data_IF_637228854451
#
_entry.id   IF_637228854451
#
_cell.length_a   1.000
_cell.length_b   1.000
_cell.length_c   1.000
_cell.angle_alpha   90.00
_cell.angle_beta   90.00
_cell.angle_gamma   90.00
#
_symmetry.space_group_name_H-M   'P 1'
#
loop_
_entity.id
_entity.type
_entity.pdbx_description
1 polymer ?
#
# COMPACT_ATOMS: atom_id res chain seq x y z
N UNK A 1 -16.06 -29.72 -8.53
CA UNK A 1 -15.94 -28.24 -8.40
C UNK A 1 -16.19 -27.56 -9.62
N UNK A 2 -17.07 -26.76 -10.22
CA UNK A 2 -16.75 -26.28 -11.86
C UNK A 2 -15.75 -25.51 -12.07
N UNK A 3 -15.46 -26.03 -13.57
CA UNK A 3 -14.16 -25.60 -13.89
C UNK A 3 -13.88 -23.49 -13.68
N UNK A 4 -14.90 -22.86 -13.75
CA UNK A 4 -15.23 -21.60 -13.21
C UNK A 4 -14.77 -20.97 -11.77
N UNK A 5 -15.10 -22.00 -11.06
CA UNK A 5 -14.88 -22.24 -9.58
C UNK A 5 -13.38 -22.27 -9.45
N UNK A 6 -12.57 -23.44 -9.72
CA UNK A 6 -11.24 -23.10 -9.81
C UNK A 6 -10.30 -22.30 -10.80
N UNK A 7 -10.74 -21.95 -11.53
CA UNK A 7 -10.13 -20.46 -12.29
C UNK A 7 -10.17 -19.11 -11.36
N UNK A 8 -11.73 -19.03 -10.29
CA UNK A 8 -11.91 -17.98 -9.81
C UNK A 8 -10.59 -18.09 -8.89
N UNK A 9 -11.05 -18.82 -7.49
CA UNK A 9 -9.95 -19.30 -7.21
C UNK A 9 -8.40 -19.31 -7.23
N UNK A 10 -7.89 -19.86 -8.51
CA UNK A 10 -6.41 -19.74 -9.06
C UNK A 10 -6.29 -18.29 -9.30
N UNK A 11 -6.96 -18.00 -9.50
CA UNK A 11 -6.98 -16.09 -10.14
C UNK A 11 -7.03 -15.02 -8.38
N UNK A 12 -7.10 -15.67 -7.51
CA UNK A 12 -7.87 -14.96 -6.60
C UNK A 12 -6.69 -14.78 -5.37
N UNK A 13 -5.90 -16.48 -5.38
CA UNK A 13 -4.89 -16.85 -5.10
C UNK A 13 -3.79 -16.21 -5.68
N UNK A 14 -3.18 -16.18 -6.51
CA UNK A 14 -2.76 -15.32 -7.47
C UNK A 14 -1.98 -13.56 -7.15
N UNK A 15 -3.50 -13.36 -6.84
CA UNK A 15 -3.72 -11.47 -6.26
C UNK A 15 -3.16 -11.83 -4.95
N UNK A 16 -4.00 -12.69 -3.92
CA UNK A 16 -3.59 -12.52 -2.35
C UNK A 16 -1.93 -12.74 -2.39
N UNK A 17 -0.93 -13.36 -3.12
CA UNK A 17 0.01 -13.96 -3.05
C UNK A 17 1.00 -12.79 -3.34
N UNK A 18 0.61 -11.93 -3.94
CA UNK A 18 1.45 -10.47 -4.78
C UNK A 18 0.94 -9.71 -3.20
N UNK A 19 -0.06 -9.16 -2.63
CA UNK A 19 -0.32 -8.73 -1.96
C UNK A 19 0.47 -8.85 -0.36
N UNK A 20 0.64 -10.45 -0.14
CA UNK A 20 1.28 -11.09 0.71
C UNK A 20 2.88 -10.13 0.33
N UNK A 21 3.42 -10.56 -0.52
CA UNK A 21 5.08 -9.83 -0.65
C UNK A 21 4.71 -8.59 -0.61
N UNK A 22 3.92 -7.64 -1.07
CA UNK A 22 3.64 -6.17 -1.24
C UNK A 22 3.57 -5.70 0.36
N UNK A 23 3.03 -6.41 1.02
CA UNK A 23 2.40 -5.90 2.95
C UNK A 23 3.99 -6.92 3.51
N UNK A 24 4.83 -7.97 3.04
CA UNK A 24 5.16 -8.62 4.02
C UNK A 24 4.05 -9.48 5.16
N UNK A 25 2.48 -9.44 4.30
CA UNK A 25 1.68 -10.17 5.45
C UNK A 25 1.23 -11.34 5.00
N UNK A 26 0.68 -11.86 6.22
CA UNK A 26 -0.50 -13.29 6.09
C UNK A 26 -1.43 -13.31 5.22
N UNK A 27 -2.25 -12.47 5.27
CA UNK A 27 -3.35 -12.02 4.39
C UNK A 27 -3.42 -10.81 3.44
N UNK A 28 -2.44 -11.44 2.30
CA UNK A 28 -2.68 -10.37 0.88
C UNK A 28 -3.56 -9.38 0.88
N UNK A 29 -4.68 -9.94 0.33
CA UNK A 29 -6.27 -8.97 0.01
C UNK A 29 -6.71 -8.59 0.84
N UNK A 30 -6.64 -8.91 2.19
CA UNK A 30 -7.32 -8.94 3.58
C UNK A 30 -6.83 -7.20 3.76
N UNK A 31 -4.95 -7.48 3.77
CA UNK A 31 -4.12 -6.36 3.98
C UNK A 31 -4.47 -5.23 3.11
N UNK A 32 -4.43 -5.08 2.10
CA UNK A 32 -4.71 -4.43 1.20
C UNK A 32 -6.05 -3.71 1.21
N UNK A 33 -7.04 -4.29 1.24
CA UNK A 33 -8.20 -3.85 1.33
C UNK A 33 -8.43 -2.91 3.04
N UNK A 34 -7.74 -3.44 4.11
CA UNK A 34 -7.68 -2.66 5.68
C UNK A 34 -6.45 -1.34 5.36
N UNK A 35 -5.79 -1.28 4.06
CA UNK A 35 -5.21 -0.16 3.83
C UNK A 35 -5.31 1.03 3.28
N UNK A 36 -6.33 0.44 2.38
CA UNK A 36 -7.02 0.94 1.62
C UNK A 36 -7.89 1.91 2.49
N UNK A 37 -9.04 1.53 3.46
CA UNK A 37 -9.89 1.83 4.56
C UNK A 37 -9.24 2.83 5.34
N UNK A 38 -7.64 2.45 5.62
CA UNK A 38 -7.13 3.18 6.77
C UNK A 38 -7.19 4.56 5.94
N UNK A 39 -7.07 4.65 4.55
CA UNK A 39 -6.63 6.00 4.01
C UNK A 39 -8.03 6.85 3.44
N UNK A 40 -8.44 7.64 4.20
CA UNK A 40 -9.73 8.37 4.86
C UNK A 40 -9.97 9.32 3.39
N UNK A 41 -9.16 9.55 2.59
CA UNK A 41 -8.51 10.48 1.54
C UNK A 41 -8.23 9.55 0.23
N UNK A 42 -8.17 9.07 0.09
CA UNK A 42 -7.73 7.77 -1.33
C UNK A 42 -8.48 8.38 -2.22
N UNK A 43 -10.23 8.58 -2.03
CA UNK A 43 -11.09 8.80 -3.31
C UNK A 43 -10.83 10.33 -3.93
N UNK A 44 -10.35 11.19 -2.90
CA UNK A 44 -9.85 12.63 -3.31
C UNK A 44 -8.49 12.65 -4.72
N UNK A 45 -7.83 11.64 -4.65
CA UNK A 45 -6.61 11.52 -5.01
C UNK A 45 -6.79 10.61 -6.65
N UNK A 46 -7.42 9.47 -6.19
CA UNK A 46 -7.64 8.51 -6.97
C UNK A 46 -9.36 8.05 -6.77
N UNK A 47 -9.87 8.13 -8.51
CA UNK A 47 -10.99 8.41 -9.03
C UNK A 47 -11.83 6.80 -8.35
N UNK A 48 -11.05 6.00 -8.74
CA UNK A 48 -11.50 4.34 -8.70
C UNK A 48 -11.30 4.06 -7.58
N UNK A 49 -11.38 4.86 -6.00
CA UNK A 49 -10.48 4.18 -5.14
C UNK A 49 -11.59 3.37 -4.21
N UNK A 50 -13.37 3.99 -4.41
CA UNK A 50 -13.96 3.35 -3.84
C UNK A 50 -14.97 2.02 -4.45
N UNK A 51 -14.54 2.15 -5.73
CA UNK A 51 -15.22 0.96 -6.46
C UNK A 51 -14.52 -0.13 -6.59
N UNK A 52 -12.82 0.14 -6.42
CA UNK A 52 -12.02 -0.49 -6.54
C UNK A 52 -12.05 -1.50 -5.08
N UNK A 53 -12.25 -0.22 -3.58
CA UNK A 53 -12.61 -1.04 -2.68
C UNK A 53 -13.58 -1.89 -2.42
N UNK A 54 -14.73 -1.62 -2.97
CA UNK A 54 -15.89 -2.00 -3.16
C UNK A 54 -15.93 -3.66 -3.28
N UNK A 55 -15.12 -3.64 -4.91
CA UNK A 55 -14.69 -4.79 -5.69
C UNK A 55 -14.16 -5.69 -4.98
N UNK A 56 -12.89 -5.21 -3.92
CA UNK A 56 -11.97 -6.05 -3.68
C UNK A 56 -13.08 -7.02 -2.23
N UNK A 57 -14.04 -6.15 -1.79
CA UNK A 57 -14.72 -6.97 -0.72
C UNK A 57 -15.90 -8.25 -1.42
N UNK A 58 -16.35 -7.94 -2.57
CA UNK A 58 -17.49 -8.51 -2.70
C UNK A 58 -16.78 -9.75 -3.31
N UNK A 59 -15.29 -9.51 -4.10
CA UNK A 59 -14.34 -11.19 -4.33
C UNK A 59 -13.89 -11.78 -3.17
N UNK A 60 -13.78 -10.78 -2.07
CA UNK A 60 -13.51 -11.48 -0.94
C UNK A 60 -14.27 -12.46 -0.09
N UNK A 61 -15.30 -11.57 -0.16
CA UNK A 61 -16.66 -12.30 0.42
C UNK A 61 -16.87 -13.77 -0.57
N UNK A 62 -16.95 -13.63 -1.83
CA UNK A 62 -17.30 -14.88 -2.70
C UNK A 62 -16.12 -16.10 -2.36
N UNK A 63 -15.23 -15.76 -2.38
CA UNK A 63 -14.03 -16.55 -2.01
C UNK A 63 -14.12 -17.00 -0.49
N UNK A 64 -14.41 -16.54 0.32
CA UNK A 64 -15.08 -16.70 1.87
C UNK A 64 -15.58 -18.12 1.86
N UNK A 65 -16.95 -17.61 1.38
CA UNK A 65 -17.84 -18.23 1.15
C UNK A 65 -17.47 -20.08 0.69
N UNK A 66 -17.17 -19.60 -0.45
CA UNK A 66 -16.98 -20.71 -1.51
C UNK A 66 -15.88 -21.88 -0.28
N UNK A 67 -15.22 -21.15 0.65
CA UNK A 67 -14.46 -22.01 1.40
C UNK A 67 -14.90 -22.96 2.38
N UNK A 68 -16.01 -22.11 3.07
CA UNK A 68 -16.83 -22.79 4.19
C UNK A 68 -18.06 -23.07 4.13
N UNK A 69 -18.50 -23.24 2.83
CA UNK A 69 -20.40 -23.89 2.64
C UNK A 69 -19.81 -25.47 1.81
N UNK A 70 -20.11 -26.24 2.53
CA UNK A 70 -20.72 -27.67 1.69
C UNK A 70 -21.49 -27.29 0.82
N UNK A 71 -21.31 -27.73 -0.39
CA UNK A 71 -22.42 -28.27 -1.49
C UNK A 71 -22.34 -27.10 -2.36
N UNK A 72 -21.18 -26.00 -2.28
CA UNK A 72 -21.43 -24.89 -3.40
C UNK A 72 -20.20 -25.07 -4.73
N UNK A 73 -19.91 -26.82 -4.41
CA UNK A 73 -18.57 -27.34 -5.32
C UNK A 73 -18.92 -27.56 -7.19
N UNK A 74 -20.44 -27.31 -7.09
CA UNK A 74 -21.40 -27.69 -8.23
C UNK A 74 -22.29 -26.36 -8.65
N UNK A 75 -22.06 -25.19 -7.97
CA UNK A 75 -23.23 -24.17 -9.29
C UNK A 75 -21.57 -23.36 -8.93
N UNK A 76 -21.84 -22.47 -9.95
CA UNK A 76 -20.57 -21.24 -10.21
C UNK A 76 -21.11 -20.39 -9.38
N UNK A 77 -20.10 -19.99 -8.38
CA UNK A 77 -19.90 -18.80 -7.36
C UNK A 77 -19.37 -17.32 -7.88
N UNK A 78 -19.14 -17.33 -8.91
CA UNK A 78 -18.31 -16.00 -9.75
C UNK A 78 -18.30 -16.45 -11.10
N UNK A 79 -18.29 -15.18 -12.02
CA UNK A 79 -18.86 -14.59 -13.33
C UNK A 79 -17.04 -15.06 -13.94
N UNK A 80 -17.23 -14.88 -15.42
CA UNK A 80 -15.63 -14.88 -15.86
C UNK A 80 -15.33 -13.07 -15.62
N UNK A 81 -16.29 -12.58 -15.56
CA UNK A 81 -15.85 -11.25 -15.37
C UNK A 81 -14.98 -10.99 -13.95
N UNK A 82 -15.14 -11.59 -13.16
CA UNK A 82 -14.53 -11.38 -11.86
C UNK A 82 -13.23 -11.80 -12.05
N UNK A 83 -13.23 -12.88 -12.45
CA UNK A 83 -12.05 -13.53 -13.18
C UNK A 83 -11.06 -13.01 -14.16
N UNK A 84 -11.93 -12.12 -14.89
CA UNK A 84 -11.31 -10.88 -15.39
C UNK A 84 -10.66 -9.95 -14.73
N UNK A 85 -10.99 -9.61 -13.91
CA UNK A 85 -11.14 -8.51 -12.89
C UNK A 85 -10.24 -8.80 -11.76
N UNK A 86 -10.31 -9.82 -11.52
CA UNK A 86 -8.71 -10.49 -10.33
C UNK A 86 -7.39 -10.18 -11.37
N UNK A 87 -7.47 -10.39 -12.79
CA UNK A 87 -6.12 -10.44 -13.37
C UNK A 87 -5.95 -9.31 -14.01
N UNK A 88 -6.46 -8.08 -14.39
CA UNK A 88 -6.18 -7.33 -14.52
C UNK A 88 -6.17 -5.88 -12.98
N UNK A 89 -6.50 -6.94 -12.13
CA UNK A 89 -5.96 -6.02 -10.79
C UNK A 89 -4.42 -6.38 -10.26
N UNK A 90 -4.46 -7.74 -10.51
CA UNK A 90 -3.14 -8.44 -10.65
C UNK A 90 -2.24 -7.39 -11.51
N UNK A 91 -2.25 -7.58 -12.66
CA UNK A 91 -1.61 -6.61 -13.54
C UNK A 91 -1.41 -5.37 -13.06
N UNK A 92 -2.44 -4.65 -12.35
CA UNK A 92 -2.23 -3.07 -11.83
C UNK A 92 -1.41 -3.04 -10.70
N UNK A 93 -1.03 -3.63 -10.10
CA UNK A 93 -0.09 -4.16 -8.92
C UNK A 93 0.98 -4.29 -9.56
N UNK A 94 1.45 -4.99 -10.41
CA UNK A 94 2.77 -5.42 -11.07
C UNK A 94 3.23 -4.24 -11.98
N UNK A 95 2.28 -3.49 -12.48
CA UNK A 95 2.49 -2.11 -13.20
C UNK A 95 2.79 -0.56 -12.30
N UNK A 96 2.42 -1.17 -11.14
CA UNK A 96 2.36 0.01 -9.99
C UNK A 96 1.14 1.15 -10.44
N UNK A 97 0.23 0.34 -10.99
CA UNK A 97 -1.41 1.40 -11.74
C UNK A 97 -2.06 1.26 -10.46
N UNK A 98 -2.13 0.29 -9.69
CA UNK A 98 -3.08 0.31 -8.89
C UNK A 98 -3.52 1.43 -7.80
N UNK A 99 -4.76 1.23 -6.57
CA UNK A 99 -5.02 2.35 -6.36
C UNK A 99 -4.03 2.98 -5.30
N UNK A 100 -3.11 1.80 -3.99
CA UNK A 100 -2.51 2.58 -3.66
C UNK A 100 -1.02 2.97 -4.01
N UNK A 101 -0.44 2.67 -5.04
CA UNK A 101 0.23 3.27 -5.92
C UNK A 101 0.09 4.48 -6.80
N UNK A 102 -0.99 4.39 -7.31
CA UNK A 102 -1.31 5.61 -7.72
C UNK A 102 -1.38 7.01 -6.36
N UNK A 103 -2.46 6.67 -5.16
CA UNK A 103 -2.35 7.75 -4.44
C UNK A 103 -1.10 8.34 -3.34
N UNK A 104 0.23 6.72 -3.29
CA UNK A 104 1.68 7.45 -3.40
C UNK A 104 2.29 8.44 -3.85
N UNK A 105 2.07 7.79 -5.43
CA UNK A 105 2.18 9.03 -6.50
C UNK A 105 1.85 10.47 -6.47
N UNK A 106 0.26 10.34 -6.15
CA UNK A 106 0.00 11.93 -6.05
C UNK A 106 0.23 12.58 -4.93
N UNK A 107 -0.06 11.46 -3.94
CA UNK A 107 0.51 12.81 -2.76
C UNK A 107 2.26 13.07 -2.73
N UNK A 108 3.11 12.29 -3.10
CA UNK A 108 4.49 13.00 -2.99
C UNK A 108 4.56 13.57 -4.31
N UNK A 109 3.93 13.96 -5.60
CA UNK A 109 4.07 15.07 -6.64
C UNK A 109 3.48 16.46 -5.38
N UNK A 110 2.60 16.63 -4.43
CA UNK A 110 2.10 17.57 -4.21
C UNK A 110 2.71 18.33 -3.19
N UNK A 111 3.91 16.75 -2.23
CA UNK A 111 4.95 17.58 -1.88
C UNK A 111 6.06 18.12 -2.20
N UNK A 112 6.24 18.22 -3.81
CA UNK A 112 7.44 18.55 -4.17
C UNK A 112 7.14 19.89 -4.58
N UNK A 113 5.90 21.05 -4.75
CA UNK A 113 5.48 21.82 -5.55
C UNK A 113 6.87 22.83 -4.13
N UNK A 114 7.71 23.56 -5.24
CA UNK A 114 8.48 24.73 -4.30
C UNK A 114 7.20 25.99 -3.94
N UNK A 115 7.27 25.73 -2.47
CA UNK A 115 6.77 27.32 -2.13
C UNK A 115 6.74 28.25 -2.89
N UNK A 116 6.45 28.93 -3.56
CA UNK A 116 7.03 30.96 -4.32
C UNK A 116 7.44 31.18 -3.16
N UNK A 117 8.82 31.40 -3.42
CA UNK A 117 9.95 32.30 -2.82
C UNK A 117 9.01 33.71 -2.86
N UNK A 118 8.61 34.29 -1.76
CA UNK A 118 8.48 35.41 -1.70
C UNK A 118 9.53 36.60 -2.38
N UNK A 119 8.49 37.05 -3.73
CA UNK A 119 10.10 37.93 -3.90
C UNK A 119 10.04 39.02 -3.43
N UNK A 120 11.40 39.03 -2.34
CA UNK A 120 11.45 40.27 -1.43
C UNK A 120 12.12 41.48 -2.33
N UNK A 121 12.05 42.30 -2.32
CA UNK A 121 12.73 43.96 -3.37
C UNK A 121 13.73 43.93 -2.54
N UNK A 122 14.50 43.91 -3.42
CA UNK A 122 16.17 44.24 -2.98
C UNK A 122 16.82 45.82 -2.81
N UNK A 123 16.39 45.69 -0.70
CA UNK A 123 17.51 46.65 -0.63
C UNK A 123 18.62 46.34 0.19
N UNK A 124 20.11 46.77 -1.15
CA UNK A 124 21.31 46.27 -0.24
C UNK A 124 21.27 47.19 1.30
N UNK A 125 21.64 46.85 2.43
CA UNK A 125 22.89 46.86 3.41
C UNK A 125 23.41 45.65 3.73
N UNK A 126 25.19 46.18 4.14
CA UNK A 126 25.47 45.64 4.63
C UNK A 126 25.68 45.25 5.76
N UNK A 127 26.65 43.97 6.09
CA UNK A 127 27.70 43.57 7.64
C UNK A 127 26.79 42.49 8.29
N UNK A 128 27.68 41.57 8.27
CA UNK A 128 28.41 40.47 8.88
C UNK A 128 27.58 39.34 10.18
N UNK A 129 28.78 38.47 10.55
CA UNK A 129 28.27 36.97 10.51
C UNK A 129 27.53 36.80 11.76
N UNK A 130 26.59 35.63 12.03
CA UNK A 130 26.51 34.74 12.78
C UNK A 130 25.59 33.35 12.88
N UNK A 131 26.32 32.43 12.63
CA UNK A 131 26.44 30.61 13.00
C UNK A 131 24.95 30.81 13.46
N UNK A 132 24.53 29.54 13.23
CA UNK A 132 24.38 28.22 13.74
C UNK A 132 23.27 27.18 13.10
N UNK A 133 24.36 26.32 13.00
CA UNK A 133 23.56 25.40 12.19
C UNK A 133 22.76 23.90 13.42
N UNK A 134 21.59 23.84 13.33
CA UNK A 134 21.02 22.93 14.42
C UNK A 134 20.57 21.77 13.87
N UNK A 135 21.51 21.24 12.67
CA UNK A 135 21.05 19.74 11.48
C UNK A 135 21.39 18.76 12.12
N UNK A 136 22.81 18.63 13.18
CA UNK A 136 23.32 17.43 13.35
C UNK A 136 22.48 16.53 14.56
N UNK A 137 22.06 16.87 15.21
CA UNK A 137 21.96 16.65 16.94
C UNK A 137 20.71 15.45 16.44
N UNK A 138 19.61 15.14 15.81
CA UNK A 138 18.63 14.51 15.49
C UNK A 138 18.89 13.12 14.82
N UNK A 139 20.23 13.39 13.68
CA UNK A 139 20.32 12.32 13.09
C UNK A 139 21.42 11.24 13.55
N UNK A 140 22.08 11.92 14.85
CA UNK A 140 23.02 10.90 15.72
C UNK A 140 22.42 10.40 16.92
N UNK A 141 20.90 10.67 17.29
CA UNK A 141 20.17 9.70 18.11
C UNK A 141 19.15 8.94 17.65
N UNK A 142 19.18 9.09 16.27
CA UNK A 142 18.50 7.92 15.53
C UNK A 142 19.18 6.73 15.18
N UNK A 143 20.44 6.83 15.06
CA UNK A 143 21.44 5.80 14.61
C UNK A 143 22.07 5.23 15.82
N UNK A 144 22.21 5.77 17.21
CA UNK A 144 22.37 5.48 18.59
C UNK A 144 21.74 4.21 18.87
N UNK A 145 19.92 4.44 18.53
CA UNK A 145 19.14 3.85 19.40
C UNK A 145 19.03 2.57 18.52
N UNK A 146 19.03 2.86 16.74
CA UNK A 146 19.31 1.28 16.13
C UNK A 146 20.52 0.31 16.63
N UNK A 147 22.04 1.03 16.68
CA UNK A 147 22.43 0.14 17.12
C UNK A 147 22.45 -0.29 18.23
N UNK A 148 22.16 0.22 19.54
CA UNK A 148 22.16 -0.75 21.16
C UNK A 148 20.29 -1.64 20.65
N UNK A 149 19.43 -1.29 19.83
CA UNK A 149 18.65 -2.58 19.71
C UNK A 149 19.25 -3.77 18.80
N UNK A 150 20.39 -3.48 17.81
CA UNK A 150 20.61 -4.47 17.11
C UNK A 150 21.89 -5.41 18.58
N UNK A 151 22.38 -4.50 19.24
CA UNK A 151 23.10 -5.41 20.52
C UNK A 151 22.18 -5.95 21.53
N UNK A 152 20.98 -5.70 21.34
CA UNK A 152 20.51 -6.31 22.44
C UNK A 152 19.24 -7.40 21.61
N UNK A 153 19.44 -7.29 20.50
CA UNK A 153 18.85 -8.78 20.12
C UNK A 153 19.74 -9.89 19.79
N UNK A 154 21.33 -9.40 19.20
CA UNK A 154 22.20 -10.08 19.34
C UNK A 154 22.94 -10.99 20.69
N UNK A 155 22.38 -10.19 21.62
CA UNK A 155 22.76 -10.84 23.22
C UNK A 155 21.82 -11.67 23.44
N UNK A 156 20.54 -11.64 23.00
CA UNK A 156 19.16 -12.53 23.67
C UNK A 156 19.72 -13.92 22.98
N UNK A 157 20.10 -13.68 21.19
CA UNK A 157 19.77 -15.01 20.53
C UNK A 157 21.25 -15.48 20.81
N UNK A 158 22.06 -14.95 21.88
CA UNK A 158 23.10 -16.19 22.25
C UNK A 158 23.32 -16.41 24.05
N UNK A 159 21.80 -16.63 23.94
CA UNK A 159 21.65 -16.95 25.31
C UNK A 159 20.65 -18.16 25.05
#
# INVERSE_FOLDING_TARGET
>A
MTRINDEFMEAFKHLDLICKDMFQADKGVTTYIDTMEQITNGARYVPTWNTTLRRLKELRHIRNNHSHEVGTSYTDICTPADIEWLNNFYAAIMNTTDPLAMYRKATTSHQKAPTPRPVVPNYSHSDTPSSSSHTGLVTGLVITFIILVIILVAAVLKL
#
